data_IF_735071294003
#
_entry.id   IF_735071294003
#
_cell.length_a   1.000
_cell.length_b   1.000
_cell.length_c   1.000
_cell.angle_alpha   90.00
_cell.angle_beta   90.00
_cell.angle_gamma   90.00
#
_symmetry.space_group_name_H-M   'P 1'
#
loop_
_entity.id
_entity.type
_entity.pdbx_description
1 polymer ?
#
# COMPACT_ATOMS: atom_id res chain seq x y z
N UNK A 1 -32.10 -5.35 44.47
CA UNK A 1 -31.08 -3.88 44.06
C UNK A 1 -30.57 -4.38 43.18
N UNK A 2 -30.55 -4.49 41.90
CA UNK A 2 -29.42 -4.38 40.76
C UNK A 2 -28.86 -3.17 40.52
N UNK A 3 -27.90 -2.98 40.46
CA UNK A 3 -27.04 -1.87 40.25
C UNK A 3 -26.45 -1.66 38.54
N UNK A 4 -27.39 -0.71 38.15
CA UNK A 4 -26.98 -0.71 36.89
C UNK A 4 -25.84 -0.25 36.45
N UNK A 5 -24.91 -0.90 35.79
CA UNK A 5 -23.54 -0.43 35.53
C UNK A 5 -23.37 0.31 34.22
N UNK A 6 -23.67 1.54 34.17
CA UNK A 6 -23.87 2.16 33.35
C UNK A 6 -22.76 2.70 32.80
N UNK A 7 -22.46 1.77 31.40
CA UNK A 7 -21.17 1.84 30.80
C UNK A 7 -21.00 3.34 29.92
N UNK A 8 -20.30 3.93 29.84
CA UNK A 8 -20.26 5.39 29.86
C UNK A 8 -19.65 5.29 28.02
N UNK A 9 -20.86 5.85 27.30
CA UNK A 9 -20.86 6.37 25.66
C UNK A 9 -19.68 7.33 25.55
N UNK A 10 -18.46 7.57 26.10
CA UNK A 10 -17.64 8.35 26.09
C UNK A 10 -16.37 7.73 25.44
N UNK A 11 -15.79 6.96 25.05
CA UNK A 11 -14.95 6.39 24.30
C UNK A 11 -14.87 7.22 22.82
N UNK A 12 -15.60 6.98 22.16
CA UNK A 12 -15.79 6.92 20.58
C UNK A 12 -14.82 8.68 20.24
N UNK A 13 -15.79 9.80 21.04
CA UNK A 13 -15.54 11.02 20.48
C UNK A 13 -14.07 11.48 20.91
N UNK A 14 -13.88 11.01 22.50
CA UNK A 14 -12.32 11.57 22.12
C UNK A 14 -11.23 10.68 21.86
N UNK A 15 -11.12 9.98 21.32
CA UNK A 15 -10.35 8.82 20.64
C UNK A 15 -10.08 9.63 18.97
N UNK A 16 -11.71 10.37 18.41
CA UNK A 16 -11.45 10.90 17.35
C UNK A 16 -11.06 12.64 17.78
N UNK A 17 -10.72 12.88 18.77
CA UNK A 17 -10.50 13.98 19.02
C UNK A 17 -9.11 14.66 18.81
N UNK A 18 -8.54 13.56 19.52
CA UNK A 18 -6.92 12.87 19.72
C UNK A 18 -6.37 12.81 18.40
N UNK A 19 -6.93 11.99 17.58
CA UNK A 19 -6.34 11.62 15.82
C UNK A 19 -6.30 13.30 15.22
N UNK A 20 -7.33 14.05 15.02
CA UNK A 20 -7.50 15.08 14.08
C UNK A 20 -6.30 15.78 15.33
N UNK A 21 -5.86 15.82 16.39
CA UNK A 21 -4.99 16.45 16.74
C UNK A 21 -3.61 16.28 16.40
N UNK A 22 -3.48 15.13 16.02
CA UNK A 22 -2.42 14.65 15.54
C UNK A 22 -1.84 14.39 14.70
N UNK A 23 -3.20 14.64 13.62
CA UNK A 23 -2.92 15.10 12.08
C UNK A 23 -2.68 16.87 11.84
N UNK A 24 -2.70 17.67 12.85
CA UNK A 24 -3.10 18.61 12.76
C UNK A 24 -1.39 19.20 13.34
N UNK A 25 -0.80 17.96 14.24
CA UNK A 25 0.31 18.21 14.68
C UNK A 25 1.64 17.68 13.54
N UNK A 26 1.32 16.38 12.90
CA UNK A 26 2.43 16.42 12.19
C UNK A 26 1.77 16.59 10.59
N UNK A 27 1.32 17.56 10.16
CA UNK A 27 0.72 19.12 8.92
C UNK A 27 1.44 20.02 9.64
N UNK A 28 1.90 20.69 10.54
CA UNK A 28 2.32 21.42 11.47
C UNK A 28 3.98 21.30 11.27
N UNK A 29 4.32 20.01 11.83
CA UNK A 29 6.01 19.07 11.63
C UNK A 29 6.29 19.36 10.62
N UNK A 30 5.54 18.98 9.50
CA UNK A 30 6.25 18.69 8.10
C UNK A 30 6.33 20.29 7.44
N UNK A 31 5.57 21.38 8.01
CA UNK A 31 5.73 22.60 7.42
C UNK A 31 5.32 22.80 6.25
N UNK A 32 5.46 24.00 5.77
CA UNK A 32 4.95 24.50 4.60
C UNK A 32 4.77 23.71 3.32
N UNK A 33 4.02 23.23 2.04
CA UNK A 33 4.30 22.55 1.40
C UNK A 33 4.41 22.94 0.28
N UNK A 34 4.36 22.41 -1.33
CA UNK A 34 4.54 23.24 -2.39
C UNK A 34 4.40 22.57 -3.19
N UNK A 35 4.23 22.64 -4.53
CA UNK A 35 3.59 21.58 -5.86
C UNK A 35 3.17 20.45 -5.60
N UNK A 36 3.65 19.18 -6.23
CA UNK A 36 3.49 17.69 -6.17
C UNK A 36 3.10 17.06 -4.79
N UNK A 37 4.25 17.67 -3.82
CA UNK A 37 3.87 17.16 -2.59
C UNK A 37 2.54 17.10 -1.85
N UNK A 38 1.92 18.45 -2.40
CA UNK A 38 0.01 18.72 -1.39
C UNK A 38 -0.53 17.12 -1.84
N UNK A 39 -0.03 16.87 -3.06
CA UNK A 39 -0.65 15.11 -3.49
C UNK A 39 -0.47 14.15 -2.63
N UNK A 40 0.32 13.95 -1.87
CA UNK A 40 0.79 13.27 -0.92
C UNK A 40 0.77 13.74 0.50
N UNK A 41 0.11 14.90 0.84
CA UNK A 41 0.32 15.44 2.19
C UNK A 41 -1.34 15.78 2.23
N UNK A 42 -2.75 15.09 2.29
CA UNK A 42 -3.94 15.06 2.06
C UNK A 42 -3.95 14.37 3.47
N UNK A 43 -5.71 15.25 4.72
CA UNK A 43 -5.20 14.10 5.72
C UNK A 43 -5.68 12.96 5.99
N UNK A 44 -6.13 12.21 5.13
CA UNK A 44 -6.21 11.03 4.70
C UNK A 44 -4.70 10.22 4.42
N UNK A 45 -4.29 10.90 4.10
CA UNK A 45 -2.67 10.50 4.20
C UNK A 45 -1.91 10.67 5.08
N UNK A 46 -1.69 11.69 5.56
CA UNK A 46 -1.20 11.84 7.13
C UNK A 46 -1.77 11.02 8.21
N UNK A 47 -3.01 10.69 8.28
CA UNK A 47 -3.50 9.70 8.83
C UNK A 47 -3.26 8.40 8.75
N UNK A 48 -2.84 7.56 7.56
CA UNK A 48 -2.38 7.08 7.35
C UNK A 48 -0.56 6.26 7.94
N UNK A 49 -0.16 7.48 7.65
CA UNK A 49 1.35 7.99 8.12
C UNK A 49 1.49 7.20 9.82
N UNK A 50 0.31 8.18 10.59
CA UNK A 50 0.57 7.71 11.71
C UNK A 50 -0.19 6.92 12.22
N UNK A 51 -1.24 6.30 11.62
CA UNK A 51 -1.67 4.89 12.01
C UNK A 51 -0.43 3.66 11.98
N UNK A 52 -0.05 3.54 10.73
CA UNK A 52 1.62 2.89 10.64
C UNK A 52 2.61 2.79 11.62
N UNK A 53 2.57 4.31 12.29
CA UNK A 53 3.48 4.39 13.65
C UNK A 53 3.03 4.29 14.35
N UNK A 54 1.56 3.57 14.90
CA UNK A 54 0.77 3.50 16.20
C UNK A 54 0.75 5.06 16.84
N UNK A 55 0.37 6.12 15.92
CA UNK A 55 0.51 7.41 15.84
C UNK A 55 1.20 8.18 16.37
N UNK A 56 2.43 7.77 16.47
CA UNK A 56 3.62 8.42 17.25
C UNK A 56 4.11 10.05 15.85
N UNK A 57 4.28 10.75 16.24
CA UNK A 57 4.28 12.05 14.77
C UNK A 57 5.77 12.12 14.58
N UNK A 58 6.94 12.25 15.11
CA UNK A 58 8.09 12.09 14.85
C UNK A 58 8.50 10.97 13.76
N UNK A 59 7.70 9.37 14.39
CA UNK A 59 8.23 8.01 13.35
C UNK A 59 7.37 8.51 12.13
N UNK A 60 6.21 9.16 12.28
CA UNK A 60 5.41 9.18 11.08
C UNK A 60 5.71 10.48 10.40
N UNK A 61 6.48 11.23 10.59
CA UNK A 61 7.01 12.42 10.11
C UNK A 61 8.05 11.71 9.39
N UNK A 62 8.93 11.34 10.02
CA UNK A 62 10.12 10.75 9.48
C UNK A 62 10.07 10.09 8.21
N UNK A 63 8.95 9.00 8.84
CA UNK A 63 8.89 7.62 7.35
C UNK A 63 8.07 8.42 6.11
N UNK A 64 7.18 9.88 6.61
CA UNK A 64 6.42 10.72 5.65
C UNK A 64 7.59 11.69 4.31
N UNK A 65 8.59 11.87 4.95
CA UNK A 65 9.90 12.65 4.21
C UNK A 65 10.51 11.72 3.90
N UNK A 66 10.83 10.79 4.17
CA UNK A 66 11.43 9.38 3.37
C UNK A 66 10.42 9.01 2.43
N UNK A 67 9.07 8.69 2.34
CA UNK A 67 8.65 8.67 1.26
C UNK A 67 8.47 9.70 -0.10
N UNK A 68 8.33 11.25 0.56
CA UNK A 68 8.35 12.06 -0.25
C UNK A 68 9.85 12.08 -0.84
N UNK A 69 10.62 12.29 0.05
CA UNK A 69 12.09 11.88 -1.12
C UNK A 69 12.27 11.12 -1.77
N UNK A 70 11.57 9.77 -1.94
CA UNK A 70 11.77 8.64 -2.63
C UNK A 70 10.61 8.91 -3.88
N UNK A 71 9.54 9.12 -3.78
CA UNK A 71 8.82 10.06 -5.05
C UNK A 71 9.70 10.83 -5.58
N UNK A 72 10.47 11.88 -5.15
CA UNK A 72 11.01 12.74 -5.87
C UNK A 72 12.15 12.07 -6.68
N UNK A 73 12.75 11.15 -6.29
CA UNK A 73 13.83 10.29 -7.29
C UNK A 73 13.61 9.83 -8.09
N UNK A 74 12.79 8.73 -7.51
CA UNK A 74 11.96 7.78 -8.41
C UNK A 74 10.80 7.69 -9.46
N UNK A 75 10.32 9.04 -9.02
CA UNK A 75 8.69 9.78 -9.66
C UNK A 75 7.79 8.37 -10.88
N UNK A 76 7.37 7.64 -9.41
CA UNK A 76 6.76 6.65 -9.98
C UNK A 76 5.64 6.83 -10.82
N UNK A 77 5.04 8.30 -10.65
CA UNK A 77 3.99 8.85 -11.38
C UNK A 77 4.11 8.96 -12.79
N UNK A 78 5.72 9.06 -13.55
CA UNK A 78 6.14 8.97 -15.17
C UNK A 78 6.72 7.72 -15.37
N UNK A 79 6.75 6.76 -15.01
CA UNK A 79 6.59 5.57 -15.62
C UNK A 79 5.35 5.08 -16.42
N UNK A 80 5.65 4.86 -17.66
CA UNK A 80 4.94 4.72 -18.87
C UNK A 80 4.63 3.45 -19.14
N UNK A 81 3.38 2.52 -19.78
CA UNK A 81 3.61 1.13 -19.90
C UNK A 81 4.32 0.84 -20.87
N UNK A 82 4.61 1.64 -21.88
CA UNK A 82 5.29 1.26 -22.96
C UNK A 82 6.79 0.84 -22.20
N UNK A 83 7.16 1.10 -20.97
CA UNK A 83 8.42 0.83 -20.38
C UNK A 83 8.34 -0.31 -20.02
N UNK A 84 7.65 -0.99 -19.14
CA UNK A 84 7.28 -2.26 -18.30
C UNK A 84 6.08 -3.20 -18.91
N UNK A 85 5.54 -3.20 -20.11
CA UNK A 85 5.12 -4.07 -20.84
C UNK A 85 5.90 -5.18 -21.14
N UNK A 86 6.71 -5.54 -21.52
CA UNK A 86 7.43 -6.75 -21.46
C UNK A 86 7.52 -7.45 -20.42
N UNK A 87 7.79 -6.40 -18.71
CA UNK A 87 7.41 -7.11 -17.46
C UNK A 87 6.32 -8.38 -17.68
N UNK A 88 4.75 -7.49 -17.97
CA UNK A 88 3.64 -7.77 -17.83
C UNK A 88 3.36 -9.18 -19.06
N UNK A 89 4.28 -9.45 -19.39
CA UNK A 89 3.89 -10.19 -20.99
C UNK A 89 3.10 -11.94 -20.31
N UNK A 90 3.77 -12.32 -19.10
CA UNK A 90 3.16 -13.33 -18.65
C UNK A 90 2.21 -13.45 -17.69
N UNK A 91 1.98 -12.21 -17.38
CA UNK A 91 0.68 -11.89 -15.71
C UNK A 91 1.10 -12.54 -14.89
N UNK A 92 2.72 -12.16 -14.52
CA UNK A 92 3.45 -13.05 -13.45
C UNK A 92 2.93 -11.68 -12.05
N UNK A 93 2.30 -10.54 -12.61
CA UNK A 93 1.64 -9.83 -11.59
C UNK A 93 0.44 -9.41 -12.88
N UNK A 94 -0.14 -8.62 -12.24
CA UNK A 94 -1.84 -8.21 -12.75
C UNK A 94 -2.64 -7.79 -12.01
N UNK A 95 -3.51 -6.91 -12.11
CA UNK A 95 -4.34 -6.46 -10.94
C UNK A 95 -6.29 -7.39 -11.38
N UNK A 96 -6.66 -7.78 -10.90
CA UNK A 96 -8.32 -8.38 -11.18
C UNK A 96 -9.22 -7.31 -11.24
N UNK A 97 -10.09 -8.46 -12.07
CA UNK A 97 -10.95 -7.44 -12.80
C UNK A 97 -12.13 -7.59 -11.95
N UNK A 98 -12.06 -7.97 -11.01
CA UNK A 98 -12.64 -8.08 -9.25
C UNK A 98 -12.66 -7.68 -8.28
N UNK A 99 -13.38 -7.81 -7.53
CA UNK A 99 -12.73 -6.94 -5.89
C UNK A 99 -13.27 -8.34 -5.14
N UNK A 100 -12.23 -8.34 -4.01
CA UNK A 100 -12.82 -9.16 -2.58
C UNK A 100 -13.75 -8.70 -1.84
N UNK A 101 -14.26 -9.67 -1.15
CA UNK A 101 -15.63 -9.58 0.03
C UNK A 101 -15.72 -8.17 0.27
N UNK A 102 -14.70 -7.00 0.45
CA UNK A 102 -14.78 -6.04 1.08
C UNK A 102 -14.90 -5.00 0.17
N UNK A 103 -14.83 -5.17 -1.25
CA UNK A 103 -15.08 -4.33 -2.24
C UNK A 103 -13.84 -3.50 -2.61
N UNK A 104 -12.55 -4.67 -2.01
CA UNK A 104 -11.17 -3.68 -2.27
C UNK A 104 -10.36 -4.47 -3.97
N UNK A 105 -9.82 -3.85 -4.53
CA UNK A 105 -9.15 -4.15 -5.86
C UNK A 105 -7.45 -5.60 -5.15
N UNK A 106 -7.79 -6.07 -6.17
CA UNK A 106 -6.84 -7.64 -5.99
C UNK A 106 -5.55 -7.62 -6.69
N UNK A 107 -4.38 -7.24 -6.61
CA UNK A 107 -3.28 -7.57 -6.88
C UNK A 107 -3.37 -9.12 -6.79
N UNK A 108 -2.77 -9.77 -7.98
CA UNK A 108 -2.65 -11.46 -7.87
C UNK A 108 -1.10 -10.92 -8.61
N UNK A 109 -0.52 -12.26 -8.16
CA UNK A 109 0.88 -12.32 -7.90
C UNK A 109 0.89 -13.84 -8.15
N UNK A 110 1.69 -14.38 -9.81
CA UNK A 110 2.06 -15.52 -9.54
C UNK A 110 3.95 -15.98 -10.16
N UNK A 111 4.35 -16.18 -8.82
CA UNK A 111 5.89 -15.86 -9.25
C UNK A 111 6.43 -17.41 -10.05
N UNK A 112 5.91 -18.20 -10.58
CA UNK A 112 6.06 -19.44 -10.85
C UNK A 112 6.20 -19.04 -12.69
N UNK A 113 5.48 -17.76 -12.97
CA UNK A 113 5.53 -17.26 -14.40
C UNK A 113 6.51 -16.12 -14.37
N UNK A 114 7.33 -15.99 -13.86
CA UNK A 114 8.74 -14.78 -14.27
C UNK A 114 9.04 -15.04 -15.45
N UNK A 115 9.20 -14.47 -16.06
CA UNK A 115 9.70 -14.15 -17.59
C UNK A 115 11.06 -13.43 -17.76
N UNK A 116 11.72 -12.96 -17.02
CA UNK A 116 12.85 -11.51 -17.07
C UNK A 116 13.50 -12.05 -15.77
N UNK A 117 14.75 -11.37 -16.03
CA UNK A 117 15.76 -11.63 -15.31
C UNK A 117 15.86 -10.43 -13.71
N UNK A 118 15.57 -8.95 -14.62
CA UNK A 118 15.53 -7.67 -14.63
C UNK A 118 14.96 -7.39 -13.64
N UNK A 119 15.56 -7.50 -12.21
CA UNK A 119 15.10 -6.90 -10.52
C UNK A 119 15.15 -5.53 -10.88
N UNK A 120 15.49 -4.42 -11.14
CA UNK A 120 14.88 -2.96 -11.04
C UNK A 120 13.61 -3.17 -12.13
N UNK A 121 13.46 -3.46 -13.37
CA UNK A 121 12.12 -4.00 -14.29
C UNK A 121 10.72 -4.62 -13.59
N UNK A 122 11.37 -5.40 -12.85
CA UNK A 122 10.48 -6.14 -12.21
C UNK A 122 9.66 -5.32 -11.31
N UNK A 123 10.30 -4.56 -10.43
CA UNK A 123 9.73 -3.39 -9.48
C UNK A 123 9.83 -2.05 -9.81
N UNK A 124 9.81 -1.76 -11.01
CA UNK A 124 9.56 -0.81 -12.03
C UNK A 124 8.35 -1.28 -11.95
N UNK A 125 7.88 -2.53 -12.65
CA UNK A 125 6.26 -2.71 -13.19
C UNK A 125 5.16 -3.25 -12.02
N UNK A 126 5.95 -3.43 -11.10
CA UNK A 126 5.14 -3.21 -9.65
C UNK A 126 4.59 -2.23 -9.49
N UNK A 127 5.34 -1.16 -9.05
CA UNK A 127 5.08 -0.06 -8.49
C UNK A 127 4.03 1.01 -9.58
N UNK A 128 4.45 0.54 -10.89
CA UNK A 128 3.59 1.02 -12.10
C UNK A 128 2.16 0.55 -12.16
N UNK A 129 1.92 -0.89 -11.41
CA UNK A 129 0.42 -1.58 -11.47
C UNK A 129 0.00 -0.79 -9.86
N UNK A 130 0.40 -0.75 -8.90
CA UNK A 130 0.47 -0.38 -7.57
C UNK A 130 -0.36 0.95 -7.96
N UNK A 131 0.59 1.83 -8.87
CA UNK A 131 0.29 3.56 -8.61
C UNK A 131 -0.69 3.98 -9.26
N UNK A 132 -1.60 2.74 -10.62
CA UNK A 132 -2.65 2.58 -11.79
C UNK A 132 -3.71 2.10 -10.69
N UNK A 133 -3.33 1.27 -10.03
CA UNK A 133 -4.48 0.43 -9.13
C UNK A 133 -4.92 1.24 -8.07
N UNK A 134 -3.97 2.14 -6.91
CA UNK A 134 -4.92 3.11 -6.55
C UNK A 134 -5.59 3.99 -7.06
N UNK A 135 -5.44 4.45 -7.93
CA UNK A 135 -6.27 5.10 -8.71
C UNK A 135 -7.60 5.12 -8.99
N UNK A 136 -7.61 3.56 -9.24
CA UNK A 136 -9.20 2.99 -9.37
C UNK A 136 -9.56 2.47 -8.40
N UNK A 137 -9.39 3.05 -6.94
CA UNK A 137 -9.72 2.57 -5.67
C UNK A 137 -11.37 3.19 -5.51
N UNK A 138 -11.92 2.62 -5.18
CA UNK A 138 -13.66 3.18 -4.76
C UNK A 138 -13.40 4.29 -3.90
N UNK A 139 -14.40 5.76 -3.61
CA UNK A 139 -14.13 6.36 -2.52
C UNK A 139 -14.26 6.29 -0.96
N UNK A 140 -12.98 6.73 -0.69
CA UNK A 140 -13.09 5.84 0.99
C UNK A 140 -12.79 4.66 1.34
N UNK A 141 -12.47 3.83 -0.29
CA UNK A 141 -11.16 2.31 0.16
C UNK A 141 -10.07 3.04 0.10
N UNK A 142 -9.58 2.49 0.97
CA UNK A 142 -7.61 2.72 1.30
C UNK A 142 -7.32 1.43 1.53
N UNK A 143 -7.52 0.46 0.60
CA UNK A 143 -7.00 -1.09 1.00
C UNK A 143 -6.87 -1.39 -0.24
N UNK A 144 -5.84 -2.68 -0.58
CA UNK A 144 -5.89 -3.60 -1.43
C UNK A 144 -5.59 -4.83 -0.97
N UNK A 145 -5.73 -5.83 -1.50
CA UNK A 145 -5.61 -7.08 -1.21
C UNK A 145 -4.82 -8.08 -2.28
N UNK A 146 -4.28 -8.70 -1.62
CA UNK A 146 -2.63 -9.80 -2.09
C UNK A 146 -3.70 -10.42 -2.38
N UNK A 147 -3.37 -11.52 -3.83
CA UNK A 147 -3.36 -12.90 -3.92
C UNK A 147 -2.17 -13.73 -4.77
N UNK A 148 -1.45 -14.48 -4.21
CA UNK A 148 -0.31 -14.96 -4.59
C UNK A 148 -0.17 -16.68 -4.80
N UNK A 149 -0.35 -17.08 -5.98
CA UNK A 149 -0.34 -18.45 -6.67
C UNK A 149 1.35 -18.88 -6.96
N UNK A 150 1.64 -19.69 -6.14
CA UNK A 150 2.53 -20.40 -6.12
C UNK A 150 2.58 -21.40 -7.14
N UNK A 151 1.75 -21.64 -7.92
CA UNK A 151 2.00 -22.65 -8.82
C UNK A 151 3.38 -22.67 -9.87
N UNK A 152 4.13 -23.70 -10.18
CA UNK A 152 5.17 -23.29 -11.12
C UNK A 152 6.25 -22.89 -10.35
N UNK A 153 5.94 -22.51 -9.15
CA UNK A 153 6.67 -21.98 -8.16
C UNK A 153 8.31 -23.18 -8.15
N UNK A 154 9.74 -22.76 -8.35
CA UNK A 154 10.42 -23.47 -8.44
C UNK A 154 11.81 -22.31 -7.90
N UNK A 155 13.16 -22.87 -7.61
CA UNK A 155 14.29 -22.20 -7.39
C UNK A 155 14.73 -21.57 -8.58
N UNK A 156 14.94 -21.95 -9.44
CA UNK A 156 15.12 -21.13 -11.27
C UNK A 156 13.93 -19.85 -11.36
N UNK A 157 12.91 -19.93 -10.42
CA UNK A 157 11.69 -18.57 -10.63
C UNK A 157 11.80 -17.88 -9.31
N UNK A 158 12.85 -17.88 -8.41
CA UNK A 158 13.30 -17.27 -7.07
C UNK A 158 13.19 -15.86 -7.15
N UNK A 159 12.81 -14.52 -6.70
CA UNK A 159 12.90 -13.76 -6.73
C UNK A 159 14.20 -13.41 -5.59
N UNK A 160 15.19 -12.52 -5.63
CA UNK A 160 16.21 -12.65 -5.33
C UNK A 160 15.80 -12.20 -3.88
N UNK A 161 16.39 -12.04 -2.86
CA UNK A 161 16.56 -11.93 -1.33
C UNK A 161 16.31 -10.51 -1.52
N UNK A 162 17.44 -9.71 -2.40
CA UNK A 162 17.42 -8.17 -2.35
C UNK A 162 16.17 -7.64 -2.70
N UNK A 163 15.22 -7.99 -4.21
CA UNK A 163 14.29 -7.50 -4.45
C UNK A 163 12.92 -7.45 -3.57
N UNK A 164 13.14 -8.73 -2.73
CA UNK A 164 11.95 -9.16 -1.63
C UNK A 164 12.13 -8.17 -0.66
N UNK A 165 12.99 -7.83 -0.44
CA UNK A 165 13.40 -6.96 0.33
C UNK A 165 13.16 -5.24 0.08
N UNK A 166 13.65 -5.17 -1.06
CA UNK A 166 13.23 -3.53 -1.67
C UNK A 166 11.79 -3.47 -1.95
N UNK A 167 11.36 -4.60 -2.68
CA UNK A 167 9.47 -4.23 -2.72
C UNK A 167 8.62 -4.25 -1.34
N UNK A 168 9.32 -5.28 0.02
CA UNK A 168 8.73 -4.88 1.45
C UNK A 168 8.85 -3.22 1.42
N UNK A 169 10.19 -3.14 1.39
CA UNK A 169 10.44 -1.59 1.97
C UNK A 169 9.51 -0.34 1.11
N UNK A 170 9.22 -0.56 -0.43
CA UNK A 170 8.34 0.36 -1.40
C UNK A 170 7.17 0.25 -0.74
N UNK A 171 6.26 -0.92 -0.22
CA UNK A 171 5.27 -1.19 0.53
C UNK A 171 4.61 -0.82 1.61
N UNK A 172 5.88 -1.02 2.67
CA UNK A 172 5.97 -0.23 4.07
C UNK A 172 6.00 1.00 4.60
N UNK A 173 6.78 1.72 3.04
CA UNK A 173 7.22 3.07 3.37
C UNK A 173 6.39 4.20 2.05
N UNK A 174 6.95 4.21 1.11
CA UNK A 174 6.51 4.88 0.43
C UNK A 174 4.90 5.02 -0.29
N UNK A 175 4.48 4.12 -0.31
CA UNK A 175 3.40 3.75 -0.77
C UNK A 175 1.94 3.47 0.54
N UNK A 176 2.54 3.41 1.05
CA UNK A 176 1.79 3.22 2.64
C UNK A 176 0.64 4.62 2.62
N UNK A 177 1.51 6.03 2.36
CA UNK A 177 0.96 7.41 1.63
C UNK A 177 -0.62 6.93 0.87
N UNK A 178 -0.70 6.00 0.22
CA UNK A 178 -1.85 5.67 -0.82
C UNK A 178 -2.63 5.10 -0.45
N UNK A 179 -2.06 3.82 -0.26
CA UNK A 179 -2.93 2.27 -0.09
C UNK A 179 -2.45 1.77 1.65
N UNK A 180 -3.35 0.92 1.97
CA UNK A 180 -3.11 -0.22 3.32
C UNK A 180 -2.75 -1.28 2.47
N UNK A 181 -2.11 -1.90 2.33
CA UNK A 181 -1.81 -3.28 1.98
C UNK A 181 -2.20 -4.47 3.04
N UNK A 182 -3.33 -5.31 2.49
CA UNK A 182 -4.00 -6.54 3.63
C UNK A 182 -3.20 -7.92 2.83
N UNK A 183 -2.45 -8.65 3.17
CA UNK A 183 -1.99 -9.84 2.60
C UNK A 183 -2.67 -10.75 2.77
N UNK A 184 -3.24 -11.34 1.79
CA UNK A 184 -3.62 -12.83 1.80
C UNK A 184 -3.25 -14.27 0.98
N UNK A 185 -1.78 -14.61 1.23
CA UNK A 185 -1.30 -15.84 0.93
C UNK A 185 -2.25 -17.26 0.75
N UNK A 186 -3.26 -17.33 0.05
CA UNK A 186 -3.89 -18.29 -0.32
C UNK A 186 -3.44 -18.98 -1.64
N UNK A 187 -2.95 -20.55 -0.88
CA UNK A 187 -2.84 -21.75 -2.26
C UNK A 187 -4.11 -21.51 -2.95
N UNK A 188 -4.33 -21.27 -4.36
CA UNK A 188 -4.78 -21.16 -5.59
C UNK A 188 -6.43 -22.44 -5.01
N UNK A 189 -5.79 -23.29 -4.10
CA UNK A 189 -7.31 -24.47 -3.99
C UNK A 189 -8.17 -23.94 -2.71
N UNK A 190 -7.87 -22.30 -2.96
CA UNK A 190 -9.03 -22.19 -1.56
C UNK A 190 -9.32 -20.46 -2.02
N UNK A 191 -9.63 -19.83 -2.73
CA UNK A 191 -10.10 -18.56 -3.46
C UNK A 191 -11.62 -18.30 -2.84
N UNK A 192 -12.49 -18.98 -2.41
CA UNK A 192 -13.48 -19.11 -2.02
C UNK A 192 -13.70 -18.12 -0.60
N UNK A 193 -12.93 -17.92 -0.15
CA UNK A 193 -12.68 -16.82 0.81
C UNK A 193 -12.34 -15.33 0.62
N UNK A 194 -12.23 -15.17 -0.50
CA UNK A 194 -11.30 -14.10 -1.51
C UNK A 194 -12.35 -13.45 -1.84
N UNK A 195 -13.08 -14.09 -2.71
CA UNK A 195 -14.54 -14.00 -3.49
C UNK A 195 -15.82 -13.95 -2.53
#
# INVERSE_FOLDING_TARGET
MFLLRRQTQNQPENASLTQEAKVAELRAAIGPLSGRRLKYCTDACLRRYLEARNWNVDKAKKMLEESLKWRSSYKPEEIRWAEVAHEGETGKVSIANFHDIHGRAVLIMRPGMQNTVSEENNIKHLVYLLENAVLNLSDGQEQMSWLIDFTGFSFSTKISTKTAREIIHILQGPLSGKAWYSYSAQPTKNISGFL
#
